data_IF_704774466779
#
_entry.id   IF_704774466779
#
_cell.length_a   1.000
_cell.length_b   1.000
_cell.length_c   1.000
_cell.angle_alpha   90.00
_cell.angle_beta   90.00
_cell.angle_gamma   90.00
#
_symmetry.space_group_name_H-M   'P 1'
#
loop_
_entity.id
_entity.type
_entity.pdbx_description
1 polymer ?
#
# COMPACT_ATOMS: atom_id res chain seq x y z
N UNK A 1 -13.42 2.17 -13.01
CA UNK A 1 -13.51 3.28 -11.51
C UNK A 1 -12.17 3.36 -10.92
N UNK A 2 -12.45 3.94 -10.06
CA UNK A 2 -11.05 4.34 -9.06
C UNK A 2 -11.71 4.40 -7.70
N UNK A 3 -11.08 3.29 -7.15
CA UNK A 3 -11.42 3.54 -5.60
C UNK A 3 -10.77 4.42 -4.98
N UNK A 4 -11.46 4.90 -4.19
CA UNK A 4 -11.41 5.91 -3.19
C UNK A 4 -10.03 5.53 -1.61
N UNK A 5 -10.71 4.34 -1.73
CA UNK A 5 -9.59 3.37 -0.37
C UNK A 5 -8.82 1.89 -1.09
N UNK A 6 -8.10 1.75 -1.11
CA UNK A 6 -7.48 0.69 -1.20
C UNK A 6 -6.03 0.67 -0.98
N UNK A 7 -5.65 -0.47 -0.54
CA UNK A 7 -3.88 -0.99 -0.73
C UNK A 7 -3.71 -0.94 -2.31
N UNK A 8 -2.76 -0.22 -2.16
CA UNK A 8 -2.10 -0.41 -3.85
C UNK A 8 -0.37 -0.93 -3.54
N UNK A 9 -0.17 -1.99 -4.17
CA UNK A 9 1.35 -2.75 -4.11
C UNK A 9 1.93 -2.48 -5.46
N UNK A 10 3.05 -1.97 -5.65
CA UNK A 10 4.30 -2.22 -7.02
C UNK A 10 4.70 -3.37 -6.79
N UNK A 11 4.83 -4.36 -8.02
CA UNK A 11 4.86 -5.78 -7.95
C UNK A 11 6.47 -6.21 -9.23
N UNK A 12 6.94 -4.73 -9.67
CA UNK A 12 7.80 -4.89 -10.39
C UNK A 12 7.43 -5.01 -11.72
N UNK A 13 8.83 -5.37 -12.98
CA UNK A 13 8.31 -5.21 -14.28
C UNK A 13 7.83 -6.50 -14.28
N UNK A 14 7.17 -7.40 -13.98
CA UNK A 14 6.46 -8.93 -14.13
C UNK A 14 4.73 -9.00 -13.83
N UNK A 15 3.79 -9.17 -14.81
CA UNK A 15 2.71 -8.80 -14.75
C UNK A 15 2.31 -9.68 -13.65
N UNK A 16 2.66 -11.15 -13.79
CA UNK A 16 2.65 -12.47 -12.95
C UNK A 16 2.75 -11.99 -11.79
N UNK A 17 3.71 -11.07 -11.34
CA UNK A 17 3.68 -10.93 -9.75
C UNK A 17 2.44 -10.32 -9.10
N UNK A 18 2.32 -9.03 -10.08
CA UNK A 18 0.83 -8.56 -9.46
C UNK A 18 -0.51 -9.62 -9.81
N UNK A 19 -0.48 -10.47 -10.57
CA UNK A 19 -1.58 -11.83 -10.47
C UNK A 19 -1.12 -12.37 -9.13
N UNK A 20 -0.17 -13.14 -8.83
CA UNK A 20 0.20 -13.41 -7.64
C UNK A 20 -0.47 -12.99 -6.28
N UNK A 21 -0.12 -11.87 -6.61
CA UNK A 21 -0.50 -11.07 -5.45
C UNK A 21 -2.01 -10.42 -5.26
N UNK A 22 -2.66 -10.48 -6.05
CA UNK A 22 -4.52 -10.21 -6.50
C UNK A 22 -4.81 -11.99 -6.08
N UNK A 23 -4.15 -13.15 -6.48
CA UNK A 23 -4.86 -14.25 -5.92
C UNK A 23 -4.95 -14.33 -4.77
N UNK A 24 -3.66 -14.11 -3.81
CA UNK A 24 -3.49 -14.27 -2.65
C UNK A 24 -4.16 -13.32 -2.00
N UNK A 25 -4.91 -12.24 -2.03
CA UNK A 25 -6.43 -11.37 -1.76
C UNK A 25 -7.23 -12.30 -1.83
N UNK A 26 -7.67 -13.20 -2.69
CA UNK A 26 -9.06 -13.84 -2.87
C UNK A 26 -10.02 -13.64 -2.07
N UNK A 27 -10.90 -13.19 -2.26
CA UNK A 27 -12.52 -12.59 -1.75
C UNK A 27 -12.50 -10.83 -1.58
N UNK A 28 -11.32 -10.07 -1.95
CA UNK A 28 -11.28 -8.44 -2.10
C UNK A 28 -11.02 -8.62 -4.18
N UNK A 29 -12.11 -7.30 -4.12
CA UNK A 29 -11.89 -6.51 -5.54
C UNK A 29 -10.29 -6.33 -5.78
N UNK A 30 -10.00 -6.88 -6.82
CA UNK A 30 -8.58 -6.49 -7.28
C UNK A 30 -8.17 -5.89 -8.52
N UNK A 31 -7.10 -5.23 -9.02
CA UNK A 31 -7.58 -3.85 -10.27
C UNK A 31 -5.76 -4.54 -10.21
N UNK A 32 -5.10 -5.12 -11.69
CA UNK A 32 -3.87 -5.50 -11.83
C UNK A 32 -3.46 -3.98 -12.90
N UNK A 33 -2.91 -3.44 -13.06
CA UNK A 33 -2.33 -2.20 -14.14
C UNK A 33 -1.17 -1.65 -14.29
N UNK A 34 -0.88 -1.29 -15.39
CA UNK A 34 0.70 -1.17 -15.38
C UNK A 34 0.90 0.83 -15.09
N UNK A 35 1.47 1.22 -14.57
CA UNK A 35 1.53 2.37 -14.43
C UNK A 35 2.90 3.15 -15.43
N UNK A 36 2.49 2.54 -17.46
CA UNK A 36 3.29 3.07 -18.11
C UNK A 36 4.61 3.47 -18.39
N UNK A 37 5.24 3.10 -17.02
CA UNK A 37 6.92 3.00 -17.01
C UNK A 37 7.66 1.47 -16.70
N UNK A 38 6.74 0.80 -17.57
CA UNK A 38 6.61 -0.67 -17.57
C UNK A 38 6.72 -1.39 -16.10
N UNK A 39 6.46 -0.72 -14.76
CA UNK A 39 5.94 -1.45 -13.59
C UNK A 39 4.22 -2.00 -13.42
N UNK A 40 4.51 -2.88 -12.67
CA UNK A 40 3.12 -3.70 -12.60
C UNK A 40 2.55 -3.36 -11.23
N UNK A 41 1.02 -3.13 -11.05
CA UNK A 41 0.52 -2.93 -9.83
C UNK A 41 -0.68 -3.49 -9.43
N UNK A 42 -0.64 -3.80 -8.37
CA UNK A 42 -2.35 -4.64 -7.66
C UNK A 42 -2.53 -3.92 -6.82
N UNK A 43 -3.78 -3.25 -7.39
CA UNK A 43 -4.48 -2.38 -6.24
C UNK A 43 -5.59 -3.15 -5.25
N UNK A 44 -5.51 -3.55 -4.26
CA UNK A 44 -6.43 -4.14 -3.77
C UNK A 44 -7.91 -3.21 -2.90
N UNK A 45 -9.22 -3.29 -2.86
CA UNK A 45 -9.86 -2.86 -2.29
C UNK A 45 -10.78 -3.36 -1.56
N UNK A 46 -11.18 -2.84 -0.32
CA UNK A 46 -11.84 -3.72 0.68
C UNK A 46 -13.28 -3.16 0.11
N UNK A 47 -14.50 -4.31 -0.12
CA UNK A 47 -15.61 -3.98 -0.78
C UNK A 47 -16.24 -3.05 0.30
N UNK A 48 -16.05 -2.95 1.88
CA UNK A 48 -16.74 -2.53 2.75
C UNK A 48 -16.88 -0.98 2.53
N UNK A 49 -15.84 -0.50 1.92
CA UNK A 49 -15.57 0.81 2.05
C UNK A 49 -15.84 1.45 0.50
N UNK A 50 -15.71 0.78 0.03
CA UNK A 50 -16.56 1.19 -1.81
C UNK A 50 -15.70 2.65 -2.03
N UNK A 51 -16.48 3.84 -2.66
CA UNK A 51 -16.45 4.95 -2.70
C UNK A 51 -16.79 5.72 -1.71
N UNK A 52 -16.41 5.78 -0.44
CA UNK A 52 -17.13 6.22 1.12
C UNK A 52 -15.68 6.85 1.35
N UNK A 53 -16.15 8.42 1.27
CA UNK A 53 -14.98 9.32 1.96
C UNK A 53 -15.36 9.54 3.36
N UNK A 54 -14.03 9.63 4.01
CA UNK A 54 -13.87 10.23 5.66
C UNK A 54 -14.61 10.68 5.83
N UNK A 55 -16.27 11.25 6.43
CA UNK A 55 -17.13 12.38 6.43
C UNK A 55 -17.26 12.23 7.86
N UNK A 56 -16.86 11.41 9.01
CA UNK A 56 -17.23 11.20 10.31
C UNK A 56 -16.14 10.24 11.39
N UNK A 57 -15.67 10.60 12.40
CA UNK A 57 -14.63 9.41 13.10
C UNK A 57 -15.23 8.37 12.93
N UNK A 58 -16.33 7.77 12.62
CA UNK A 58 -16.68 6.43 12.82
C UNK A 58 -16.47 6.02 11.56
N UNK A 59 -16.38 6.50 10.12
CA UNK A 59 -15.81 6.72 8.80
C UNK A 59 -14.35 6.00 9.28
N UNK A 60 -13.66 6.82 9.77
CA UNK A 60 -12.19 7.09 9.80
C UNK A 60 -11.96 5.76 10.53
N UNK A 61 -12.72 5.17 11.77
CA UNK A 61 -12.54 4.21 12.56
C UNK A 61 -12.92 2.89 11.64
N UNK A 62 -13.53 2.55 10.37
CA UNK A 62 -14.05 1.49 9.69
C UNK A 62 -13.07 1.53 8.94
N UNK A 63 -12.20 2.67 7.97
CA UNK A 63 -11.45 2.80 7.38
C UNK A 63 -9.93 2.29 7.32
N UNK A 64 -9.96 2.68 9.15
CA UNK A 64 -8.54 2.10 9.83
C UNK A 64 -8.54 0.56 10.36
N UNK A 65 -9.76 0.32 10.46
CA UNK A 65 -9.79 -1.28 10.78
C UNK A 65 -9.91 -2.31 9.22
N UNK A 66 -10.15 -1.57 7.91
CA UNK A 66 -10.23 -1.77 6.81
C UNK A 66 -8.78 -2.44 6.72
N UNK A 67 -8.47 -0.71 6.51
CA UNK A 67 -6.63 -0.63 6.46
C UNK A 67 -5.50 -1.68 7.02
N UNK A 68 -6.07 -2.25 8.42
CA UNK A 68 -5.31 -2.67 8.91
C UNK A 68 -5.68 -4.14 8.88
N UNK A 69 -6.52 -4.71 8.18
CA UNK A 69 -6.93 -5.92 7.82
C UNK A 69 -5.83 -6.33 6.42
N UNK A 70 -5.79 -5.49 5.46
CA UNK A 70 -5.13 -5.43 4.19
C UNK A 70 -3.66 -5.31 4.57
N UNK A 71 -3.51 -4.78 5.49
CA UNK A 71 -1.65 -4.88 5.96
C UNK A 71 -1.58 -6.37 6.74
N UNK A 72 -2.41 -6.92 7.47
CA UNK A 72 -2.23 -7.85 8.15
C UNK A 72 -2.33 -9.13 6.85
N UNK A 73 -2.78 -9.15 5.87
CA UNK A 73 -3.15 -9.79 4.87
C UNK A 73 -1.92 -9.93 4.00
N UNK A 74 -1.33 -8.57 3.63
CA UNK A 74 -0.27 -8.28 3.55
C UNK A 74 0.83 -8.93 3.62
N UNK A 75 1.12 -9.34 5.17
CA UNK A 75 2.37 -9.77 5.72
C UNK A 75 2.30 -11.30 5.42
N UNK A 76 1.33 -12.26 5.13
CA UNK A 76 1.71 -13.20 4.65
C UNK A 76 1.27 -13.55 3.43
N UNK A 77 1.54 -12.40 2.51
CA UNK A 77 1.74 -12.90 0.90
C UNK A 77 3.05 -13.30 0.56
N UNK A 78 2.99 -13.52 -0.68
CA UNK A 78 4.50 -14.02 -1.64
C UNK A 78 5.22 -12.42 -1.57
N UNK A 79 6.24 -13.10 -1.40
CA UNK A 79 7.32 -11.34 -1.65
C UNK A 79 7.61 -11.76 -3.12
N UNK A 80 6.26 -11.07 -3.87
CA UNK A 80 6.20 -10.58 -4.80
C UNK A 80 6.21 -9.12 -5.60
N UNK A 81 5.85 -8.33 -4.35
CA UNK A 81 6.43 -6.80 -4.09
C UNK A 81 7.26 -6.13 -4.05
N UNK A 82 7.52 -4.88 -4.49
CA UNK A 82 8.70 -4.38 -4.05
C UNK A 82 8.19 -3.40 -2.61
N UNK A 83 7.09 -2.60 -3.19
CA UNK A 83 6.42 -1.65 -1.98
C UNK A 83 4.83 -1.87 -2.36
N UNK A 84 4.06 -1.35 -0.93
CA UNK A 84 3.09 -1.31 -0.59
C UNK A 84 2.58 0.15 0.37
N UNK A 85 1.40 0.30 -0.23
CA UNK A 85 0.69 1.40 1.03
C UNK A 85 -1.06 1.57 0.61
N UNK A 86 -1.59 1.20 1.78
CA UNK A 86 -3.04 1.22 2.33
C UNK A 86 -3.70 2.83 2.19
N UNK A 87 -4.42 3.54 1.78
CA UNK A 87 -5.10 4.86 1.92
C UNK A 87 -5.87 5.48 0.81
N UNK A 88 -6.49 6.34 1.60
CA UNK A 88 -7.14 7.39 0.26
C UNK A 88 -6.40 7.65 -0.98
N UNK A 89 -6.29 7.59 -2.07
CA UNK A 89 -6.20 8.42 -3.70
C UNK A 89 -4.88 7.66 -3.35
N UNK A 90 -4.65 6.34 -2.98
CA UNK A 90 -3.69 5.64 -3.07
C UNK A 90 -2.68 4.59 -4.64
N UNK A 91 -3.82 5.06 -5.49
CA UNK A 91 -4.12 4.53 -7.14
C UNK A 91 -2.20 5.09 -7.65
N UNK A 92 -1.63 4.26 -7.64
CA UNK A 92 0.23 4.73 -8.13
C UNK A 92 0.75 5.93 -7.61
N UNK A 93 0.46 6.05 -5.86
CA UNK A 93 0.93 7.08 -4.92
C UNK A 93 2.28 7.67 -5.41
N UNK A 94 3.41 6.84 -5.79
CA UNK A 94 4.34 7.33 -5.97
C UNK A 94 4.78 6.13 -7.18
N UNK A 95 5.12 6.44 -8.20
CA UNK A 95 6.17 5.41 -9.20
C UNK A 95 7.56 4.68 -8.65
N UNK A 96 8.15 3.61 -9.11
CA UNK A 96 9.20 3.25 -8.24
C UNK A 96 10.72 4.87 -8.07
N UNK A 97 10.64 5.05 -9.02
CA UNK A 97 11.73 6.28 -9.81
C UNK A 97 10.99 7.44 -8.73
N UNK A 98 9.99 8.06 -8.22
CA UNK A 98 9.50 8.48 -7.84
C UNK A 98 10.04 8.72 -5.65
N UNK A 99 9.33 7.33 -5.46
CA UNK A 99 9.93 6.61 -4.40
C UNK A 99 11.66 6.76 -3.98
N UNK A 100 11.88 6.30 -5.00
CA UNK A 100 13.82 6.21 -4.83
C UNK A 100 14.56 7.52 -4.92
N UNK A 101 13.62 8.51 -5.78
CA UNK A 101 14.26 9.49 -5.40
C UNK A 101 13.18 10.53 -4.02
N UNK A 102 13.00 10.21 -3.21
CA UNK A 102 11.84 10.82 -2.14
C UNK A 102 13.70 10.40 -0.75
N UNK A 103 13.61 12.07 -0.47
CA UNK A 103 14.76 12.12 0.15
C UNK A 103 13.78 11.91 1.90
N UNK A 104 12.54 11.72 2.02
CA UNK A 104 12.22 11.30 3.55
C UNK A 104 10.75 10.11 3.53
N UNK A 105 11.19 9.33 3.20
CA UNK A 105 9.88 8.28 3.09
C UNK A 105 9.03 7.95 4.44
N UNK A 106 9.78 8.70 5.62
CA UNK A 106 8.86 8.51 6.97
C UNK A 106 7.32 9.32 6.89
N UNK A 107 6.99 10.19 5.83
CA UNK A 107 6.08 10.94 5.59
C UNK A 107 4.79 9.99 4.80
N UNK A 108 5.66 8.67 5.22
CA UNK A 108 4.25 7.94 4.16
C UNK A 108 4.29 6.80 5.52
N UNK A 109 3.16 7.39 6.67
CA UNK A 109 2.98 5.95 7.01
C UNK A 109 1.94 4.66 6.15
N UNK A 110 2.48 3.86 7.33
CA UNK A 110 1.96 2.70 6.34
C UNK A 110 2.74 1.95 5.21
N UNK A 111 3.33 2.89 4.61
CA UNK A 111 4.52 2.23 3.49
C UNK A 111 5.24 1.12 4.16
N UNK A 112 4.86 -0.18 3.40
CA UNK A 112 5.52 -0.96 3.29
C UNK A 112 6.78 -1.19 2.09
N UNK A 113 8.14 -1.73 2.27
CA UNK A 113 8.98 -1.79 1.12
C UNK A 113 10.33 -2.99 1.38
N UNK A 114 10.10 -3.28 0.50
CA UNK A 114 11.70 -4.59 0.35
C UNK A 114 12.86 -4.20 1.23
N UNK A 115 13.53 -4.76 1.95
CA UNK A 115 14.56 -4.49 2.27
C UNK A 115 15.65 -4.09 1.46
N UNK A 116 15.42 -4.44 -0.19
CA UNK A 116 16.65 -3.72 -1.00
C UNK A 116 16.16 -2.23 -1.42
N UNK A 117 15.28 -1.90 -1.02
CA UNK A 117 14.66 -0.26 -1.30
C UNK A 117 14.82 0.23 0.12
N UNK A 118 14.43 -0.13 0.96
CA UNK A 118 14.94 0.28 2.64
C UNK A 118 16.58 0.03 2.85
N UNK A 119 17.24 -0.88 2.26
CA UNK A 119 19.31 -0.40 2.30
C UNK A 119 19.23 0.53 1.40
N UNK A 120 18.56 0.91 0.16
CA UNK A 120 18.70 1.49 -0.66
C UNK A 120 18.38 2.67 -0.59
N UNK A 121 17.58 3.13 0.16
CA UNK A 121 17.13 4.29 0.70
C UNK A 121 17.71 4.75 2.18
N UNK A 122 18.63 4.48 2.92
CA UNK A 122 19.54 4.48 4.26
C UNK A 122 18.79 4.08 5.19
N UNK A 123 18.08 3.04 5.26
CA UNK A 123 18.52 1.86 6.30
C UNK A 123 17.68 2.51 7.24
N UNK A 124 16.47 3.72 7.48
CA UNK A 124 15.74 4.41 8.21
C UNK A 124 15.44 3.76 9.82
N UNK A 125 15.71 4.43 10.87
CA UNK A 125 15.34 3.35 11.93
C UNK A 125 13.70 3.69 12.50
N UNK A 126 13.08 4.78 11.21
CA UNK A 126 11.76 4.63 11.74
C UNK A 126 10.96 3.31 10.98
N UNK A 127 11.81 2.46 10.24
CA UNK A 127 10.83 1.09 9.81
C UNK A 127 11.15 0.54 10.83
N UNK A 128 9.90 -0.22 11.19
CA UNK A 128 9.69 -1.79 11.83
C UNK A 128 9.88 -2.91 11.09
N UNK A 129 9.66 -4.04 11.85
CA UNK A 129 10.01 -5.69 10.32
C UNK A 129 8.09 -5.49 10.33
N UNK A 130 7.66 -5.96 8.66
CA UNK A 130 6.54 -6.06 8.99
C UNK A 130 6.49 -7.70 8.54
N UNK A 131 7.49 -8.49 7.48
CA UNK A 131 7.12 -9.88 7.02
C UNK A 131 8.46 -9.79 6.80
N UNK A 132 9.00 -11.22 6.57
CA UNK A 132 10.05 -11.75 6.15
C UNK A 132 10.91 -10.92 4.45
N UNK A 133 11.92 -10.45 4.30
CA UNK A 133 12.26 -9.56 3.10
C UNK A 133 11.51 -8.17 3.37
N UNK A 134 10.50 -8.03 4.36
CA UNK A 134 10.19 -6.43 4.25
C UNK A 134 9.77 -5.62 5.70
N UNK A 135 9.99 -4.39 5.38
CA UNK A 135 9.90 -3.23 6.41
C UNK A 135 9.28 -2.30 6.33
N UNK A 136 8.58 -2.04 7.24
CA UNK A 136 7.59 -0.70 7.07
C UNK A 136 7.57 0.50 7.92
N UNK A 137 6.91 1.17 7.81
CA UNK A 137 6.34 2.41 8.92
C UNK A 137 4.91 2.26 9.74
N UNK A 138 5.01 2.02 10.68
CA UNK A 138 3.43 1.65 10.98
C UNK A 138 2.72 2.60 10.87
N UNK A 139 1.53 2.04 10.48
CA UNK A 139 0.08 2.79 10.21
C UNK A 139 -0.38 3.15 11.28
N UNK A 140 -0.48 4.44 11.44
CA UNK A 140 -1.23 5.16 12.35
C UNK A 140 -2.62 5.27 12.51
N UNK A 141 -3.71 4.81 11.82
CA UNK A 141 -4.92 5.24 11.45
C UNK A 141 -5.23 6.42 10.55
N UNK A 142 -6.60 6.68 10.42
CA UNK A 142 -7.65 7.94 9.48
C UNK A 142 -7.52 8.68 10.38
N UNK A 143 -7.95 9.88 10.27
CA UNK A 143 -8.60 10.99 11.23
C UNK A 143 -9.55 11.61 10.78
N UNK A 144 -10.40 11.69 11.57
CA UNK A 144 -11.33 12.40 10.84
C UNK A 144 -10.76 14.06 11.28
N UNK A 145 -10.42 15.41 10.20
CA UNK A 145 -10.01 16.09 10.40
C UNK A 145 -8.50 16.50 10.61
N UNK A 146 -7.63 17.23 10.30
CA UNK A 146 -8.03 18.35 9.71
C UNK A 146 -7.67 18.43 7.99
N UNK A 147 -8.43 19.10 7.10
CA UNK A 147 -8.18 20.17 6.43
C UNK A 147 -6.92 20.80 6.63
N UNK A 148 -5.87 20.79 6.19
CA UNK A 148 -5.11 21.81 5.72
C UNK A 148 -4.90 22.14 4.21
#
# INVERSE_FOLDING_TARGET
MAWIFALNAECGGRETHARDLARHFRGFPSRIFSDGGGCWWCGIAPEELGEKRIESAEDATAVTAAARRLYWLLRTAPPVYRYARAGAETGAFRTYDELMAESDLTKFPGLVVSEDIWTATGKRAAFSDFAPGYRWIPYRGEAYGSSR
#
